data_IF_295518001710
#
_entry.id   IF_295518001710
#
_cell.length_a   1.000
_cell.length_b   1.000
_cell.length_c   1.000
_cell.angle_alpha   90.00
_cell.angle_beta   90.00
_cell.angle_gamma   90.00
#
_symmetry.space_group_name_H-M   'P 1'
#
loop_
_entity.id
_entity.type
_entity.pdbx_description
1 polymer ?
#
# COMPACT_ATOMS: atom_id res chain seq x y z
N UNK A 1 85.81 36.86 -53.19
CA UNK A 1 84.81 36.86 -51.81
C UNK A 1 83.49 37.96 -52.79
N UNK A 2 82.97 38.83 -53.40
CA UNK A 2 81.80 39.19 -53.62
C UNK A 2 80.98 37.99 -53.89
N UNK A 3 81.24 36.77 -54.75
CA UNK A 3 80.36 35.94 -55.25
C UNK A 3 79.50 35.51 -54.47
N UNK A 4 80.20 34.90 -53.94
CA UNK A 4 79.90 33.97 -52.70
C UNK A 4 79.02 34.58 -51.64
N UNK A 5 78.99 36.12 -51.25
CA UNK A 5 78.34 36.94 -50.50
C UNK A 5 77.07 36.91 -50.96
N UNK A 6 77.22 36.85 -52.52
CA UNK A 6 75.72 37.45 -53.20
C UNK A 6 75.09 35.99 -53.76
N UNK A 7 75.89 34.93 -53.51
CA UNK A 7 74.92 33.83 -53.90
C UNK A 7 74.40 33.27 -52.33
N UNK A 8 75.30 33.04 -51.22
CA UNK A 8 74.20 33.44 -49.89
C UNK A 8 73.20 34.16 -49.56
N UNK A 9 73.34 35.20 -49.88
CA UNK A 9 72.01 36.12 -49.66
C UNK A 9 70.67 35.92 -50.44
N UNK A 10 71.12 35.49 -51.83
CA UNK A 10 70.14 34.61 -52.43
C UNK A 10 69.42 33.42 -52.33
N UNK A 11 70.22 32.89 -51.32
CA UNK A 11 69.82 31.60 -50.97
C UNK A 11 68.83 31.84 -49.43
N UNK A 12 69.33 32.95 -49.17
CA UNK A 12 68.94 33.46 -47.11
C UNK A 12 67.40 34.04 -47.95
N UNK A 13 67.26 34.66 -49.08
CA UNK A 13 66.21 35.27 -49.09
C UNK A 13 64.93 34.04 -50.17
N UNK A 14 65.18 33.20 -50.52
CA UNK A 14 64.29 32.18 -51.57
C UNK A 14 64.30 30.94 -50.19
N UNK A 15 64.92 30.88 -48.79
CA UNK A 15 64.63 30.24 -47.86
C UNK A 15 63.38 30.72 -47.08
N UNK A 16 63.70 32.53 -46.49
CA UNK A 16 62.53 33.30 -46.32
C UNK A 16 61.19 33.12 -47.51
N UNK A 17 61.21 33.47 -48.31
CA UNK A 17 59.81 33.56 -49.12
C UNK A 17 59.08 32.31 -48.84
N UNK A 18 59.99 31.23 -48.85
CA UNK A 18 59.24 29.97 -48.44
C UNK A 18 58.67 29.79 -47.45
N UNK A 19 59.47 30.17 -46.34
CA UNK A 19 58.61 30.15 -44.80
C UNK A 19 57.46 31.57 -44.97
N UNK A 20 57.51 32.54 -45.87
CA UNK A 20 56.50 32.99 -46.14
C UNK A 20 55.24 32.69 -46.72
N UNK A 21 55.56 32.05 -47.78
CA UNK A 21 54.54 31.09 -48.84
C UNK A 21 53.61 30.25 -48.09
N UNK A 22 54.45 29.53 -46.70
CA UNK A 22 53.67 28.57 -45.66
C UNK A 22 52.93 28.84 -44.73
N UNK A 23 53.37 30.46 -44.32
CA UNK A 23 52.37 30.95 -43.24
C UNK A 23 51.31 31.40 -44.20
N UNK A 24 51.60 31.90 -45.12
CA UNK A 24 50.43 32.20 -45.91
C UNK A 24 49.41 31.32 -46.26
N UNK A 25 49.77 30.24 -46.49
CA UNK A 25 48.98 29.02 -46.74
C UNK A 25 48.46 28.78 -45.31
N UNK A 26 48.82 28.56 -44.21
CA UNK A 26 48.15 28.28 -42.80
C UNK A 26 47.37 29.39 -42.46
N UNK A 27 47.56 30.71 -42.71
CA UNK A 27 46.40 31.78 -42.66
C UNK A 27 45.30 31.44 -43.47
N UNK A 28 45.75 31.42 -44.98
CA UNK A 28 44.42 31.13 -45.66
C UNK A 28 43.04 29.49 -44.86
N UNK A 29 44.41 28.46 -44.50
CA UNK A 29 43.30 27.70 -44.37
C UNK A 29 42.56 27.85 -42.79
N UNK A 30 43.27 29.03 -42.10
CA UNK A 30 42.39 29.13 -40.64
C UNK A 30 41.52 30.19 -41.15
N UNK A 31 41.66 31.09 -41.87
CA UNK A 31 40.66 32.30 -42.49
C UNK A 31 39.46 31.37 -43.29
N UNK A 32 39.85 30.07 -43.70
CA UNK A 32 38.48 29.73 -44.43
C UNK A 32 37.77 28.96 -43.06
N UNK A 33 38.61 28.08 -42.23
CA UNK A 33 38.00 27.60 -40.87
C UNK A 33 37.23 28.19 -40.26
N UNK A 34 37.80 29.61 -39.69
CA UNK A 34 36.58 30.53 -39.08
C UNK A 34 35.74 31.25 -39.69
N UNK A 35 35.81 31.39 -41.31
CA UNK A 35 34.95 31.71 -41.91
C UNK A 35 33.57 30.46 -42.07
N UNK A 36 33.93 29.70 -41.70
CA UNK A 36 32.65 28.14 -41.59
C UNK A 36 32.35 28.14 -40.14
N UNK A 37 32.94 28.36 -39.52
CA UNK A 37 32.77 28.87 -37.65
C UNK A 37 31.65 29.75 -37.67
N UNK A 38 32.05 30.50 -38.26
CA UNK A 38 31.40 32.11 -38.33
C UNK A 38 29.42 31.81 -38.54
N UNK A 39 29.68 30.91 -40.10
CA UNK A 39 28.39 30.49 -40.44
C UNK A 39 27.60 29.74 -40.08
N UNK A 40 28.45 28.69 -39.34
CA UNK A 40 27.47 27.79 -38.43
C UNK A 40 27.08 28.34 -37.19
N UNK A 41 27.47 29.24 -36.86
CA UNK A 41 27.01 29.80 -35.43
C UNK A 41 26.10 30.76 -35.62
N UNK A 42 26.33 31.38 -36.57
CA UNK A 42 25.05 32.94 -37.78
C UNK A 42 23.78 31.70 -37.51
N UNK A 43 23.79 30.27 -38.26
CA UNK A 43 22.81 29.34 -38.70
C UNK A 43 22.17 28.90 -37.14
N UNK A 44 22.77 28.60 -35.91
CA UNK A 44 22.50 28.78 -34.79
C UNK A 44 21.67 29.73 -34.29
N UNK A 45 22.47 30.89 -33.55
CA UNK A 45 21.89 31.99 -33.56
C UNK A 45 20.30 32.58 -34.42
N UNK A 46 20.53 31.79 -35.49
CA UNK A 46 19.17 32.32 -36.03
C UNK A 46 18.08 31.12 -35.48
N UNK A 47 18.12 29.99 -35.55
CA UNK A 47 17.47 28.85 -34.43
C UNK A 47 17.33 29.11 -33.51
N UNK A 48 17.72 29.92 -32.48
CA UNK A 48 18.27 30.26 -31.14
C UNK A 48 17.79 31.47 -31.26
N UNK A 49 17.54 32.56 -32.28
CA UNK A 49 17.19 33.52 -31.73
C UNK A 49 15.42 33.34 -31.77
N UNK A 50 15.22 33.64 -30.32
CA UNK A 50 13.57 33.56 -30.10
C UNK A 50 12.56 33.74 -31.05
N UNK A 51 12.97 33.98 -32.43
CA UNK A 51 11.41 34.61 -33.60
C UNK A 51 10.90 33.52 -33.84
N UNK A 52 11.79 32.03 -33.52
CA UNK A 52 11.00 30.96 -34.14
C UNK A 52 10.28 30.51 -32.20
N UNK A 53 11.03 30.34 -31.42
CA UNK A 53 10.45 30.58 -29.75
C UNK A 53 8.50 31.16 -29.82
N UNK A 54 8.96 32.42 -30.49
CA UNK A 54 8.05 33.44 -30.09
C UNK A 54 6.53 33.24 -31.13
N UNK A 55 7.02 32.96 -31.47
CA UNK A 55 6.01 32.23 -32.67
C UNK A 55 4.94 31.14 -31.89
N UNK A 56 5.73 30.43 -31.68
CA UNK A 56 5.11 29.26 -31.05
C UNK A 56 4.13 29.84 -29.80
N UNK A 57 4.65 30.27 -28.74
CA UNK A 57 4.43 30.62 -27.49
C UNK A 57 3.18 31.48 -27.75
N UNK A 58 3.08 32.49 -29.01
CA UNK A 58 1.58 33.08 -29.52
C UNK A 58 0.84 31.93 -29.74
N UNK A 59 0.89 31.03 -30.70
CA UNK A 59 0.06 30.16 -31.37
C UNK A 59 -0.29 29.16 -30.09
N UNK A 60 0.39 28.68 -29.01
CA UNK A 60 0.10 28.09 -27.49
C UNK A 60 -0.95 28.77 -27.07
N UNK A 61 -0.37 30.36 -26.72
CA UNK A 61 -1.38 31.51 -26.13
C UNK A 61 -2.73 31.48 -26.80
N UNK A 62 -2.39 31.81 -27.69
CA UNK A 62 -4.11 31.70 -28.65
C UNK A 62 -4.74 30.26 -28.87
N UNK A 63 -4.51 29.46 -28.53
CA UNK A 63 -4.62 27.76 -28.66
C UNK A 63 -5.48 27.70 -26.85
N UNK A 64 -4.83 28.16 -26.15
CA UNK A 64 -5.01 28.09 -24.89
C UNK A 64 -6.21 28.49 -24.40
N UNK A 65 -6.51 30.11 -25.02
CA UNK A 65 -7.17 31.54 -25.17
C UNK A 65 -8.53 31.15 -25.28
N UNK A 66 -8.48 29.91 -26.63
CA UNK A 66 -9.47 29.54 -27.33
C UNK A 66 -10.23 28.48 -26.49
N UNK A 67 -9.44 27.42 -26.49
CA UNK A 67 -10.29 26.64 -25.57
C UNK A 67 -10.76 27.07 -23.86
N UNK A 68 -10.28 28.10 -23.03
CA UNK A 68 -10.41 28.51 -21.89
C UNK A 68 -12.12 29.25 -22.72
N UNK A 69 -12.38 29.96 -23.91
CA UNK A 69 -13.13 30.52 -23.79
C UNK A 69 -14.44 29.71 -24.03
N UNK A 70 -14.12 28.46 -24.75
CA UNK A 70 -15.10 27.69 -25.32
C UNK A 70 -15.40 27.13 -23.98
N UNK A 71 -14.38 26.25 -22.54
CA UNK A 71 -14.71 25.98 -21.17
C UNK A 71 -15.85 26.99 -20.73
N UNK A 72 -15.28 28.46 -20.51
CA UNK A 72 -16.06 29.12 -20.16
C UNK A 72 -17.96 29.46 -20.55
N UNK A 73 -17.86 29.53 -22.17
CA UNK A 73 -19.00 29.25 -22.70
C UNK A 73 -19.84 27.75 -22.36
N UNK A 74 -18.76 27.15 -21.99
CA UNK A 74 -20.01 25.78 -21.94
C UNK A 74 -20.47 25.16 -20.13
N UNK A 75 -19.68 26.51 -19.53
CA UNK A 75 -19.51 26.46 -18.01
C UNK A 75 -21.14 27.45 -17.97
N UNK A 76 -20.82 28.41 -18.62
CA UNK A 76 -22.01 29.32 -18.46
C UNK A 76 -23.43 28.66 -18.59
N UNK A 77 -23.22 27.80 -20.11
CA UNK A 77 -24.22 26.93 -20.19
C UNK A 77 -25.40 25.74 -19.59
N UNK A 78 -24.16 25.27 -18.82
CA UNK A 78 -24.37 23.89 -17.71
C UNK A 78 -25.17 24.95 -16.45
N UNK A 79 -24.17 26.09 -16.52
CA UNK A 79 -24.97 26.82 -14.90
C UNK A 79 -26.20 27.35 -15.28
N UNK A 80 -26.82 27.42 -16.52
CA UNK A 80 -28.18 28.56 -16.65
C UNK A 80 -29.02 27.15 -16.97
N UNK A 81 -28.41 25.68 -17.49
CA UNK A 81 -29.54 24.21 -17.67
C UNK A 81 -29.66 24.49 -15.98
N UNK A 82 -28.65 24.31 -15.28
CA UNK A 82 -29.22 23.71 -13.59
C UNK A 82 -29.82 24.73 -13.31
N UNK A 83 -29.80 26.29 -12.94
CA UNK A 83 -30.89 27.41 -12.57
C UNK A 83 -32.33 27.09 -13.20
N UNK A 84 -32.40 26.37 -14.79
CA UNK A 84 -33.99 26.10 -15.28
C UNK A 84 -34.26 25.23 -14.42
N UNK A 85 -33.00 23.75 -14.57
CA UNK A 85 -34.01 22.38 -13.47
C UNK A 85 -34.07 22.86 -12.10
N UNK A 86 -33.62 23.79 -11.55
CA UNK A 86 -34.36 23.91 -9.94
C UNK A 86 -35.75 24.65 -10.47
N UNK A 87 -35.31 25.42 -11.33
CA UNK A 87 -37.10 25.83 -11.09
C UNK A 87 -37.83 25.19 -11.35
N UNK A 88 -37.55 24.23 -12.43
CA UNK A 88 -38.87 23.05 -12.58
C UNK A 88 -39.20 22.36 -11.60
N UNK A 89 -38.08 21.55 -10.88
CA UNK A 89 -37.62 20.90 -9.46
C UNK A 89 -38.82 21.62 -8.35
N UNK A 90 -38.90 22.89 -8.52
CA UNK A 90 -39.31 23.94 -7.33
C UNK A 90 -40.87 23.49 -7.50
N UNK A 91 -41.69 23.85 -8.89
CA UNK A 91 -42.81 24.00 -9.74
C UNK A 91 -43.07 22.36 -9.30
N UNK A 92 -42.47 21.27 -9.71
CA UNK A 92 -43.33 19.89 -9.22
C UNK A 92 -43.11 19.87 -8.14
N UNK A 93 -42.51 19.91 -7.01
CA UNK A 93 -42.82 19.81 -6.10
C UNK A 93 -43.79 20.61 -4.90
N UNK A 94 -43.96 21.68 -5.74
CA UNK A 94 -45.41 22.67 -5.44
C UNK A 94 -46.49 22.09 -5.65
N UNK A 95 -46.65 21.58 -7.17
CA UNK A 95 -47.80 20.82 -7.69
C UNK A 95 -47.87 19.91 -7.15
N UNK A 96 -46.94 18.88 -6.96
CA UNK A 96 -46.99 17.69 -6.21
C UNK A 96 -47.38 17.93 -4.49
N UNK A 97 -47.07 19.02 -4.08
CA UNK A 97 -47.91 19.17 -2.52
C UNK A 97 -49.53 19.89 -2.58
N UNK A 98 -49.40 20.82 -3.47
CA UNK A 98 -51.12 20.76 -3.77
C UNK A 98 -52.16 19.50 -4.22
N UNK A 99 -51.43 18.97 -4.85
CA UNK A 99 -52.27 17.30 -5.30
C UNK A 99 -52.64 16.58 -4.27
N UNK A 100 -50.95 16.40 -3.11
CA UNK A 100 -51.30 15.85 -1.84
C UNK A 100 -52.20 16.40 -1.02
N UNK A 101 -52.44 18.03 -0.99
CA UNK A 101 -53.21 18.60 -0.21
C UNK A 101 -55.23 18.33 -0.69
N UNK A 102 -55.03 18.40 -2.02
CA UNK A 102 -56.39 18.52 -2.78
C UNK A 102 -57.08 17.09 -2.76
N UNK A 103 -56.14 15.95 -3.02
CA UNK A 103 -56.59 14.40 -2.28
C UNK A 103 -56.93 13.80 -0.97
N UNK A 104 -57.21 14.89 -0.28
CA UNK A 104 -57.25 14.53 0.94
C UNK A 104 -57.14 13.06 1.26
N UNK A 105 -56.45 12.52 0.84
CA UNK A 105 -55.77 10.67 1.32
C UNK A 105 -54.37 10.63 1.78
N UNK A 106 -53.95 12.27 2.59
CA UNK A 106 -52.85 12.79 2.20
C UNK A 106 -51.72 12.51 3.65
N UNK A 107 -52.95 12.79 4.56
CA UNK A 107 -51.54 13.21 6.08
C UNK A 107 -51.61 11.70 6.58
N UNK A 108 -52.32 10.29 6.62
CA UNK A 108 -52.24 9.25 7.47
C UNK A 108 -51.12 8.72 5.89
N UNK A 109 -51.29 8.42 4.85
CA UNK A 109 -50.03 8.10 4.09
C UNK A 109 -48.96 8.41 4.39
N UNK A 110 -48.73 9.49 4.14
CA UNK A 110 -47.41 10.78 4.86
C UNK A 110 -47.06 10.12 5.97
N UNK A 111 -47.47 10.49 6.83
CA UNK A 111 -47.23 9.86 8.45
C UNK A 111 -46.73 8.51 8.32
N UNK A 112 -47.51 7.25 7.60
CA UNK A 112 -47.06 5.91 7.52
C UNK A 112 -45.57 6.29 6.94
N UNK A 113 -45.77 6.01 5.70
CA UNK A 113 -44.36 6.34 4.58
C UNK A 113 -43.05 7.06 5.74
N UNK A 114 -43.34 8.31 6.42
CA UNK A 114 -41.80 8.90 7.54
C UNK A 114 -42.09 7.89 8.79
N UNK A 115 -42.95 7.08 9.17
CA UNK A 115 -42.37 6.46 10.10
C UNK A 115 -42.00 5.17 9.81
N UNK A 116 -41.97 4.58 8.29
CA UNK A 116 -41.32 3.45 7.78
C UNK A 116 -39.95 3.86 7.63
N UNK A 117 -39.90 4.85 6.94
CA UNK A 117 -38.62 5.75 6.81
C UNK A 117 -37.89 5.18 8.31
N UNK A 118 -38.05 6.10 9.31
CA UNK A 118 -37.89 6.25 10.25
C UNK A 118 -37.83 4.60 10.92
N UNK A 119 -38.42 3.37 10.89
CA UNK A 119 -38.30 1.97 11.19
C UNK A 119 -37.14 1.37 10.04
N UNK A 120 -36.76 1.65 8.99
CA UNK A 120 -35.77 1.14 8.20
C UNK A 120 -34.73 1.96 8.42
N UNK A 121 -34.49 2.85 8.99
CA UNK A 121 -33.15 3.68 9.49
C UNK A 121 -32.86 3.14 10.41
N UNK A 122 -33.57 3.06 11.54
CA UNK A 122 -32.98 1.99 13.17
C UNK A 122 -32.80 0.66 12.58
N UNK A 123 -33.53 -0.25 11.63
CA UNK A 123 -33.24 -1.57 10.99
C UNK A 123 -32.00 -1.49 10.91
N UNK A 124 -31.54 -0.38 9.43
CA UNK A 124 -30.26 -0.41 9.28
C UNK A 124 -28.89 -0.15 10.20
N UNK A 125 -29.16 0.33 11.15
CA UNK A 125 -28.59 1.06 12.39
C UNK A 125 -28.17 -0.43 13.10
N UNK A 126 -29.28 -1.23 13.38
CA UNK A 126 -29.17 -2.07 13.85
C UNK A 126 -28.29 -3.41 13.28
N UNK A 127 -28.41 -3.36 12.06
CA UNK A 127 -27.28 -4.41 11.61
C UNK A 127 -26.71 -3.80 10.76
N UNK A 128 -25.99 -2.67 10.59
CA UNK A 128 -24.56 -2.07 10.56
C UNK A 128 -24.19 -2.33 12.19
N UNK A 129 -24.78 -2.14 13.18
CA UNK A 129 -24.25 -2.42 14.75
C UNK A 129 -23.99 -3.97 15.00
N UNK A 130 -24.50 -5.30 14.07
CA UNK A 130 -24.56 -6.39 14.74
C UNK A 130 -23.43 -6.34 13.44
N UNK A 131 -23.17 -6.11 12.11
CA UNK A 131 -21.93 -6.41 11.06
C UNK A 131 -20.95 -6.22 12.08
N UNK A 132 -20.49 -4.84 13.01
CA UNK A 132 -19.25 -4.30 13.26
C UNK A 132 -19.02 -5.20 14.88
N UNK A 133 -20.02 -5.81 15.37
CA UNK A 133 -19.72 -6.53 16.70
C UNK A 133 -19.49 -8.09 15.91
N UNK A 134 -20.19 -8.56 14.42
CA UNK A 134 -19.28 -9.91 14.02
C UNK A 134 -18.39 -9.72 13.91
N UNK A 135 -17.63 -8.70 13.20
CA UNK A 135 -16.61 -8.83 12.54
C UNK A 135 -15.14 -8.34 13.97
N UNK A 136 -15.74 -7.69 14.85
CA UNK A 136 -14.69 -8.06 16.25
C UNK A 136 -14.78 -9.09 16.37
N UNK A 137 -15.81 -9.52 16.87
CA UNK A 137 -15.52 -11.51 17.40
C UNK A 137 -14.79 -12.05 16.29
N UNK A 138 -15.01 -12.05 14.97
CA UNK A 138 -14.35 -12.83 13.88
C UNK A 138 -12.80 -12.30 14.19
N UNK A 139 -12.08 -11.27 14.48
CA UNK A 139 -11.07 -10.50 14.54
C UNK A 139 -10.05 -10.96 16.03
N UNK A 140 -11.35 -11.30 16.81
CA UNK A 140 -10.59 -12.21 18.30
C UNK A 140 -10.34 -12.98 18.13
N UNK A 141 -11.25 -14.23 17.73
CA UNK A 141 -11.01 -15.72 17.36
C UNK A 141 -9.92 -15.81 16.69
N UNK A 142 -9.44 -15.15 15.52
CA UNK A 142 -8.20 -15.03 14.97
C UNK A 142 -7.21 -14.81 15.91
N UNK A 143 -7.04 -13.85 16.55
CA UNK A 143 -5.94 -13.04 17.22
C UNK A 143 -5.77 -14.56 18.24
N UNK A 144 -6.58 -15.25 18.85
CA UNK A 144 -6.82 -16.40 19.95
C UNK A 144 -6.01 -17.29 19.69
N UNK A 145 -6.69 -17.95 18.49
CA UNK A 145 -6.02 -18.89 17.48
C UNK A 145 -4.62 -18.76 17.01
N UNK A 146 -4.17 -17.72 17.35
CA UNK A 146 -2.45 -17.07 16.87
C UNK A 146 -2.56 -16.84 15.36
N UNK A 147 -3.80 -16.54 14.41
CA UNK A 147 -3.95 -16.23 13.41
C UNK A 147 -3.43 -14.97 13.12
N UNK A 148 -2.17 -14.80 12.61
CA UNK A 148 -1.61 -13.41 12.44
C UNK A 148 -2.27 -12.78 11.26
N UNK A 149 -3.27 -12.92 10.57
CA UNK A 149 -3.52 -12.14 9.33
C UNK A 149 -3.91 -10.36 9.29
N UNK A 150 -3.70 -9.85 8.15
CA UNK A 150 -3.94 -8.25 8.07
C UNK A 150 -5.32 -8.09 8.50
N UNK A 151 -6.22 -7.38 9.33
CA UNK A 151 -7.83 -7.54 9.85
C UNK A 151 -8.81 -6.88 8.56
N UNK A 152 -8.58 -6.52 7.55
CA UNK A 152 -8.89 -6.47 6.19
C UNK A 152 -9.62 -7.59 5.35
N UNK A 153 -9.20 -8.40 5.36
CA UNK A 153 -9.67 -9.95 5.05
C UNK A 153 -10.13 -10.92 6.09
N UNK A 154 -11.16 -10.88 7.15
CA UNK A 154 -11.51 -11.45 7.70
C UNK A 154 -12.86 -12.05 7.91
N UNK A 155 -12.54 -13.46 7.14
CA UNK A 155 -14.07 -14.03 6.50
C UNK A 155 -14.65 -14.85 7.90
N UNK A 156 -16.18 -14.64 8.00
CA UNK A 156 -16.57 -15.73 9.10
C UNK A 156 -16.19 -17.34 8.99
N UNK A 157 -16.25 -17.64 8.25
CA UNK A 157 -15.30 -18.80 7.63
C UNK A 157 -14.31 -19.37 8.36
N UNK A 158 -13.24 -18.48 8.34
CA UNK A 158 -11.87 -18.02 8.43
C UNK A 158 -11.63 -18.38 9.94
N UNK A 159 -13.00 -17.81 10.65
CA UNK A 159 -12.47 -17.34 12.51
C UNK A 159 -13.42 -18.93 12.84
N UNK A 160 -14.11 -19.37 11.88
CA UNK A 160 -14.96 -20.76 12.53
C UNK A 160 -13.71 -21.68 12.56
N UNK A 161 -12.99 -22.05 11.22
CA UNK A 161 -11.88 -22.88 11.08
C UNK A 161 -10.43 -22.65 12.28
N UNK A 162 -10.53 -21.67 12.38
CA UNK A 162 -9.86 -21.22 13.54
C UNK A 162 -10.48 -21.95 14.93
N UNK A 163 -10.92 -21.45 15.09
CA UNK A 163 -11.60 -21.66 16.50
C UNK A 163 -11.53 -23.18 16.86
N UNK A 164 -11.88 -24.32 15.60
CA UNK A 164 -12.23 -25.47 15.72
C UNK A 164 -10.40 -25.89 15.95
N UNK A 165 -9.46 -25.51 14.76
CA UNK A 165 -8.00 -25.93 15.36
C UNK A 165 -7.83 -25.12 16.85
N UNK A 166 -8.27 -24.33 17.12
CA UNK A 166 -7.57 -23.47 18.50
C UNK A 166 -8.22 -24.62 20.05
N UNK A 167 -9.65 -25.05 18.96
CA UNK A 167 -10.08 -26.01 20.56
C UNK A 167 -9.58 -27.39 20.38
N UNK A 168 -8.78 -27.78 19.33
CA UNK A 168 -8.43 -29.33 19.62
C UNK A 168 -6.98 -29.06 19.91
N UNK A 169 -6.04 -28.05 19.20
CA UNK A 169 -4.72 -27.68 20.13
C UNK A 169 -5.00 -27.27 22.07
N UNK A 170 -6.08 -27.11 22.39
CA UNK A 170 -6.10 -26.71 23.68
C UNK A 170 -6.57 -28.21 24.21
N UNK A 171 -7.71 -29.17 23.83
CA UNK A 171 -7.86 -30.48 24.34
C UNK A 171 -5.81 -31.15 23.89
N UNK A 172 -5.83 -31.33 23.07
CA UNK A 172 -4.05 -31.69 22.92
C UNK A 172 -3.03 -31.27 24.34
N UNK A 173 -2.84 -30.00 24.58
CA UNK A 173 -2.40 -29.95 25.54
C UNK A 173 -2.96 -29.73 27.06
N UNK A 174 -4.15 -30.15 27.44
CA UNK A 174 -4.97 -31.14 28.20
C UNK A 174 -4.50 -31.81 28.36
N UNK A 175 -4.25 -32.88 27.13
CA UNK A 175 -3.67 -34.57 27.52
C UNK A 175 -2.27 -34.60 27.92
N UNK A 176 -1.56 -33.52 27.12
CA UNK A 176 -0.10 -33.70 27.70
C UNK A 176 0.19 -33.02 29.19
N UNK A 177 -0.48 -31.88 29.40
CA UNK A 177 -0.86 -31.78 31.14
C UNK A 177 -0.87 -33.31 32.20
N UNK A 178 -2.01 -34.01 31.41
CA UNK A 178 -2.09 -34.94 32.25
C UNK A 178 -1.60 -35.45 32.37
N UNK A 179 -0.65 -36.34 30.91
CA UNK A 179 0.17 -36.87 31.36
C UNK A 179 1.66 -36.64 32.07
N UNK A 180 2.07 -35.39 31.77
CA UNK A 180 3.04 -35.07 32.41
C UNK A 180 2.97 -34.45 33.58
N UNK A 181 1.64 -34.48 34.61
CA UNK A 181 1.28 -34.86 35.81
C UNK A 181 1.37 -36.38 36.23
N UNK A 182 1.43 -37.45 35.46
CA UNK A 182 1.41 -38.61 35.85
C UNK A 182 2.36 -39.03 36.01
N UNK A 183 3.81 -38.43 35.01
CA UNK A 183 4.85 -38.99 34.59
C UNK A 183 6.02 -38.15 36.02
N UNK A 184 5.46 -36.98 36.66
CA UNK A 184 5.73 -36.36 37.44
C UNK A 184 5.62 -37.36 39.18
N UNK A 185 4.32 -37.41 39.10
CA UNK A 185 3.70 -38.51 40.15
C UNK A 185 4.66 -40.15 39.89
N UNK A 186 4.91 -40.51 39.29
CA UNK A 186 5.51 -41.38 39.22
C UNK A 186 7.22 -40.86 39.53
N UNK A 187 7.91 -39.83 39.13
CA UNK A 187 9.20 -39.65 39.72
C UNK A 187 9.22 -39.50 40.82
N UNK A 188 8.13 -38.97 41.76
CA UNK A 188 8.33 -38.60 42.95
C UNK A 188 8.27 -39.44 43.66
N UNK A 189 7.92 -40.81 43.81
CA UNK A 189 7.66 -42.13 44.20
C UNK A 189 8.91 -42.73 43.84
N UNK A 190 9.05 -42.87 42.57
CA UNK A 190 10.58 -43.35 42.75
C UNK A 190 11.43 -42.86 43.24
N UNK A 191 11.65 -41.51 43.61
CA UNK A 191 12.87 -40.49 44.14
C UNK A 191 12.92 -40.85 45.62
N UNK A 192 11.24 -41.02 46.33
CA UNK A 192 11.12 -41.47 47.79
C UNK A 192 11.58 -43.08 47.61
N UNK A 193 11.41 -44.27 46.63
CA UNK A 193 11.69 -45.26 46.89
C UNK A 193 12.99 -45.48 47.12
N UNK A 194 13.96 -44.53 46.09
CA UNK A 194 15.34 -44.26 46.14
C UNK A 194 15.82 -43.90 47.84
N UNK A 195 14.89 -42.99 48.13
CA UNK A 195 15.70 -42.69 49.49
C UNK A 195 15.25 -43.48 51.04
N UNK A 196 14.47 -44.59 50.54
CA UNK A 196 14.54 -45.75 51.43
C UNK A 196 14.81 -46.46 50.99
N UNK A 197 16.17 -46.78 50.60
CA UNK A 197 16.85 -47.59 50.08
C UNK A 197 18.29 -47.53 50.73
N UNK A 198 18.87 -47.87 51.59
CA UNK A 198 20.17 -47.91 52.05
C UNK A 198 21.24 -47.86 51.00
N UNK A 199 22.01 -46.58 50.91
CA UNK A 199 23.56 -46.68 50.50
C UNK A 199 24.43 -47.81 50.75
N UNK A 200 24.39 -49.27 50.13
CA UNK A 200 25.47 -49.84 50.33
C UNK A 200 26.50 -49.23 49.92
N UNK A 201 27.49 -48.95 49.93
CA UNK A 201 29.01 -48.75 49.56
C UNK A 201 29.41 -50.02 50.34
N UNK A 202 29.89 -50.96 49.52
CA UNK A 202 30.96 -51.27 49.48
C UNK A 202 31.04 -52.95 48.11
N UNK A 203 32.53 -52.86 47.64
CA UNK A 203 33.05 -53.34 47.24
C UNK A 203 32.46 -54.88 46.71
N UNK A 204 33.24 -55.27 45.49
CA UNK A 204 34.12 -56.66 45.30
C UNK A 204 33.69 -57.06 43.50
N UNK A 205 34.86 -57.11 42.86
CA UNK A 205 35.68 -58.03 42.35
C UNK A 205 34.56 -58.35 40.78
N UNK A 206 35.22 -58.24 39.44
CA UNK A 206 35.57 -59.41 38.50
C UNK A 206 35.66 -60.74 37.89
N UNK A 207 34.74 -61.40 37.41
CA UNK A 207 35.02 -62.01 36.11
C UNK A 207 33.85 -62.30 35.36
N UNK A 208 34.14 -62.25 33.95
CA UNK A 208 34.11 -62.80 32.45
C UNK A 208 32.59 -64.04 32.80
N UNK A 209 32.05 -64.13 31.27
CA UNK A 209 32.14 -63.74 30.13
C UNK A 209 30.78 -63.95 29.36
N UNK A 210 30.57 -63.65 28.06
CA UNK A 210 30.27 -63.76 26.63
C UNK A 210 28.73 -64.00 26.24
N UNK A 211 28.36 -63.37 25.17
CA UNK A 211 27.44 -63.47 24.09
C UNK A 211 25.89 -62.98 24.10
N UNK A 212 25.76 -61.62 23.59
CA UNK A 212 25.40 -61.18 22.71
C UNK A 212 23.54 -60.85 22.88
N UNK A 213 22.85 -59.32 22.59
CA UNK A 213 22.96 -58.75 21.45
C UNK A 213 22.51 -57.43 21.93
N UNK A 214 22.46 -56.33 21.73
CA UNK A 214 22.69 -54.81 21.47
C UNK A 214 21.08 -54.08 22.06
N UNK A 215 21.17 -53.08 21.69
CA UNK A 215 22.20 -51.68 21.65
C UNK A 215 21.22 -50.54 22.56
N UNK A 216 22.24 -49.56 23.10
CA UNK A 216 21.69 -48.05 23.58
C UNK A 216 20.92 -47.70 24.58
N UNK A 217 21.90 -47.49 25.62
CA UNK A 217 21.73 -46.71 26.83
C UNK A 217 23.16 -46.36 27.24
N UNK A 218 23.83 -44.92 26.84
CA UNK A 218 24.51 -44.19 27.59
C UNK A 218 24.92 -42.78 25.98
N UNK A 219 24.84 -41.58 26.22
CA UNK A 219 25.53 -40.90 27.57
C UNK A 219 24.78 -39.77 27.16
N UNK A 220 23.99 -38.36 27.72
CA UNK A 220 24.75 -37.41 28.75
C UNK A 220 23.75 -37.09 29.91
N UNK A 221 24.18 -37.14 30.99
CA UNK A 221 23.83 -35.90 31.88
C UNK A 221 23.72 -34.82 31.33
N UNK A 222 22.81 -33.96 31.93
CA UNK A 222 23.01 -32.54 32.39
C UNK A 222 24.25 -31.41 31.89
N UNK A 223 24.05 -30.14 32.03
CA UNK A 223 22.80 -29.67 32.94
C UNK A 223 21.77 -28.44 32.31
N UNK A 224 21.38 -27.88 33.32
CA UNK A 224 20.55 -26.42 33.47
C UNK A 224 19.64 -26.33 34.25
N UNK A 225 20.10 -25.07 35.52
CA UNK A 225 19.41 -24.55 35.98
C UNK A 225 18.19 -24.21 36.66
N UNK A 226 17.83 -24.59 37.88
CA UNK A 226 16.70 -23.78 38.49
C UNK A 226 16.91 -22.44 38.52
N UNK A 227 15.83 -22.01 37.50
CA UNK A 227 14.84 -20.22 37.78
C UNK A 227 13.95 -20.06 38.04
N UNK A 228 13.38 -20.09 39.05
CA UNK A 228 11.70 -19.29 39.26
C UNK A 228 11.82 -18.43 38.84
N UNK A 229 11.10 -18.39 37.69
CA UNK A 229 10.35 -16.90 37.30
C UNK A 229 9.23 -16.75 37.70
N UNK A 230 8.61 -15.94 38.53
CA UNK A 230 7.46 -15.16 39.06
C UNK A 230 7.17 -14.49 37.93
N UNK A 231 5.49 -14.71 37.12
CA UNK A 231 5.29 -13.62 35.95
C UNK A 231 4.80 -12.79 36.61
N UNK A 232 5.72 -11.78 36.49
CA UNK A 232 4.62 -10.37 37.41
C UNK A 232 3.81 -10.31 35.86
N UNK A 233 2.70 -10.33 35.94
CA UNK A 233 1.73 -9.38 34.94
C UNK A 233 2.19 -7.85 34.88
N UNK A 234 2.32 -7.55 33.93
CA UNK A 234 2.53 -6.44 33.42
C UNK A 234 1.49 -5.67 32.88
N UNK A 235 0.41 -5.01 33.07
CA UNK A 235 -0.84 -4.22 32.24
C UNK A 235 -0.18 -2.88 31.79
N UNK A 236 -0.27 -2.62 30.78
CA UNK A 236 0.19 -1.57 30.43
C UNK A 236 -0.80 -0.71 30.36
N UNK A 237 -1.11 0.29 31.35
CA UNK A 237 -2.35 1.10 31.55
C UNK A 237 -2.67 2.28 30.52
N UNK A 238 -3.67 2.64 30.32
CA UNK A 238 -4.12 3.34 29.51
C UNK A 238 -4.06 4.91 30.14
N UNK A 239 -3.63 5.78 29.42
CA UNK A 239 -3.59 7.24 29.45
C UNK A 239 -3.18 7.55 27.78
N UNK A 240 -4.52 8.86 27.31
CA UNK A 240 -4.17 9.38 26.00
C UNK A 240 -3.54 9.71 25.32
N UNK A 241 -2.81 10.70 24.54
CA UNK A 241 -2.20 11.70 23.99
C UNK A 241 -2.81 12.17 22.53
N UNK A 242 -3.51 13.16 22.73
CA UNK A 242 -3.48 14.16 21.77
C UNK A 242 -2.72 14.32 21.00
N UNK A 243 -2.45 14.61 19.50
CA UNK A 243 -1.42 15.14 18.82
C UNK A 243 -1.58 15.18 17.39
N UNK A 244 -2.67 15.17 16.89
CA UNK A 244 -3.02 16.10 15.22
C UNK A 244 -1.27 16.74 14.86
N UNK A 245 -1.20 15.98 13.62
CA UNK A 245 -0.66 17.43 12.19
C UNK A 245 0.93 16.24 11.75
N UNK A 246 -0.20 16.45 10.10
CA UNK A 246 1.10 15.70 9.27
C UNK A 246 0.56 15.27 8.08
N UNK A 247 0.28 15.92 7.56
CA UNK A 247 -0.42 16.55 5.82
C UNK A 247 0.80 15.61 5.30
N UNK A 248 0.34 13.92 4.44
CA UNK A 248 0.52 13.36 3.51
C UNK A 248 -0.28 13.22 2.42
N UNK A 249 0.08 14.41 1.35
CA UNK A 249 -0.93 13.75 0.43
C UNK A 249 -0.22 12.70 -0.42
N UNK A 250 -1.19 11.78 -0.03
CA UNK A 250 -1.36 10.73 -0.91
C UNK A 250 -2.33 10.34 -1.69
N UNK A 251 -2.20 10.72 -3.41
CA UNK A 251 -3.24 10.85 -3.82
C UNK A 251 -2.84 9.32 -4.42
N UNK A 252 -4.06 8.67 -4.20
CA UNK A 252 -4.41 7.32 -4.78
C UNK A 252 -5.42 7.76 -6.02
N UNK A 253 -4.60 7.16 -6.85
CA UNK A 253 -5.23 7.06 -8.57
C UNK A 253 -6.33 5.82 -8.24
N UNK A 254 -7.70 5.97 -7.37
CA UNK A 254 -8.76 4.97 -8.03
C UNK A 254 -8.84 4.79 -9.70
N UNK A 255 -7.79 4.59 -10.36
CA UNK A 255 -8.38 4.12 -12.05
C UNK A 255 -9.09 3.09 -11.94
N UNK A 256 -10.24 3.21 -12.16
CA UNK A 256 -11.10 2.26 -13.15
C UNK A 256 -11.90 1.32 -12.50
N UNK A 257 -13.14 1.68 -11.49
CA UNK A 257 -14.33 0.86 -11.70
C UNK A 257 -15.56 2.05 -12.73
N UNK A 258 -15.86 1.70 -13.84
CA UNK A 258 -17.04 2.13 -14.46
C UNK A 258 -18.34 1.94 -13.81
N UNK A 259 -19.23 3.01 -14.01
CA UNK A 259 -20.13 3.26 -12.85
C UNK A 259 -21.22 2.35 -13.46
N UNK A 260 -21.13 1.30 -14.84
CA UNK A 260 -22.28 0.41 -15.52
C UNK A 260 -22.57 -0.72 -14.97
N UNK A 261 -21.80 -1.51 -13.78
CA UNK A 261 -22.62 -2.50 -13.43
C UNK A 261 -23.44 -2.53 -12.31
N UNK A 262 -24.34 -1.66 -11.76
CA UNK A 262 -25.10 -1.64 -10.80
C UNK A 262 -26.66 -1.44 -11.06
N UNK A 263 -26.86 -0.82 -12.58
CA UNK A 263 -28.03 -0.89 -13.28
C UNK A 263 -28.71 -2.47 -13.74
N UNK A 264 -27.64 -3.45 -13.98
CA UNK A 264 -28.27 -4.61 -14.40
C UNK A 264 -28.86 -5.49 -13.43
N UNK A 265 -29.14 -5.36 -11.71
CA UNK A 265 -29.42 -6.63 -11.12
C UNK A 265 -30.45 -5.76 -10.32
N UNK A 266 -31.07 -4.91 -10.37
CA UNK A 266 -32.23 -4.38 -10.15
C UNK A 266 -33.73 -5.32 -10.12
N UNK A 267 -33.83 -5.49 -11.55
CA UNK A 267 -34.68 -6.18 -11.89
C UNK A 267 -35.15 -7.50 -11.19
N UNK A 268 -34.49 -8.41 -10.54
CA UNK A 268 -34.87 -9.77 -10.18
C UNK A 268 -35.52 -9.83 -9.03
N UNK A 269 -35.48 -8.63 -8.00
CA UNK A 269 -35.97 -9.01 -6.54
C UNK A 269 -37.55 -8.01 -6.28
N UNK A 270 -37.68 -7.89 -7.12
CA UNK A 270 -39.07 -7.25 -7.09
C UNK A 270 -40.67 -8.03 -7.72
N UNK A 271 -39.95 -9.41 -7.92
CA UNK A 271 -41.14 -10.43 -8.51
C UNK A 271 -41.30 -11.56 -7.33
N UNK A 272 -40.81 -11.33 -5.81
CA UNK A 272 -40.71 -12.49 -5.03
C UNK A 272 -41.62 -11.82 -3.80
N UNK A 273 -42.51 -10.59 -3.38
CA UNK A 273 -43.22 -9.47 -2.82
C UNK A 273 -44.40 -9.84 -3.03
N UNK A 274 -45.18 -10.47 -4.23
CA UNK A 274 -47.04 -10.70 -4.73
C UNK A 274 -47.17 -12.00 -4.64
N UNK A 275 -46.93 -13.18 -3.98
CA UNK A 275 -47.73 -14.34 -3.70
C UNK A 275 -47.34 -14.68 -2.25
#
# INVERSE_FOLDING_TARGET
KSKIATDIAQEQLGQRDHLLATENDMFKKEIANHKMKVIKLEGEVTKLSGQQNLQQRIHHHTKIKEENNALKSQNDELSRKLRRNDAVLIRVKEELAKERASSGKNSYYVETELQLEEKLKETEDERDRLAQKLAALCTNILKAAGVTGSPCDVTISMADEALEQFQTRVATLARELQDLQYKNRISNERVRLLEMMPQMADESQQTNSRVTRSPFLSTFNAPYIRKSATLLVRLPSHHPRLGCNGDQDQTIKLSGLSLGHWVSLLPHMLFQVCN
#
